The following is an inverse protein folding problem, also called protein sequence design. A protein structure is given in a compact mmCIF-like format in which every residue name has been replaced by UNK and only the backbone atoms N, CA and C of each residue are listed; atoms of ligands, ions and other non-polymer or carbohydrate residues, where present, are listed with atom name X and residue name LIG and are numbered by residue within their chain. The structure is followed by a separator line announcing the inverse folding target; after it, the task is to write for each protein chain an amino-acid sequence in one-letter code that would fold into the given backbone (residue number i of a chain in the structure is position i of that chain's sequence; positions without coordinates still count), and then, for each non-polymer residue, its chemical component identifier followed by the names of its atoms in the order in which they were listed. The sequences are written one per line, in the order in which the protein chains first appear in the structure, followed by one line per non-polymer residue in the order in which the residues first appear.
data_IF_118609596162
#
_entry.id   IF_118609596162
#
_cell.length_a   1.000
_cell.length_b   1.000
_cell.length_c   1.000
_cell.angle_alpha   90.00
_cell.angle_beta   90.00
_cell.angle_gamma   90.00
#
_symmetry.space_group_name_H-M   'P 1'
#
loop_
_entity.id
_entity.type
_entity.pdbx_description
1 polymer ?
#
# COMPACT_ATOMS: atom_id res chain seq x y z
N UNK A 1 0.03 16.91 9.43
CA UNK A 1 -0.12 15.35 9.40
C UNK A 1 -0.87 15.18 7.71
N UNK A 2 -0.84 15.27 6.18
CA UNK A 2 -1.11 14.97 5.73
C UNK A 2 -1.70 13.50 4.96
N UNK A 3 -2.83 13.16 4.76
CA UNK A 3 -3.38 11.93 4.50
C UNK A 3 -3.34 12.30 2.93
N UNK A 4 -3.37 10.68 2.22
CA UNK A 4 -3.23 10.55 0.63
C UNK A 4 -3.73 9.76 0.72
N UNK A 5 -5.32 9.54 0.05
CA UNK A 5 -6.05 8.78 0.02
C UNK A 5 -6.28 8.66 -1.73
N UNK A 6 -5.76 7.40 -2.09
CA UNK A 6 -5.81 7.15 -4.01
C UNK A 6 -7.36 5.86 -4.12
N UNK A 7 -7.84 5.71 -4.94
CA UNK A 7 -8.88 4.84 -5.61
C UNK A 7 -8.27 4.72 -7.09
N UNK A 8 -8.21 3.50 -7.76
CA UNK A 8 -8.41 3.50 -8.91
C UNK A 8 -8.07 2.11 -9.58
N UNK A 9 -7.94 1.94 -11.09
CA UNK A 9 -7.78 0.24 -11.67
C UNK A 9 -5.77 0.38 -11.79
N UNK A 10 -5.20 1.67 -11.45
CA UNK A 10 -3.72 1.97 -11.45
C UNK A 10 -3.02 3.05 -10.62
N UNK A 11 -2.72 2.91 -9.56
CA UNK A 11 -2.59 3.75 -8.12
C UNK A 11 -0.82 4.58 -8.02
N UNK A 12 -0.54 4.97 -8.00
CA UNK A 12 0.61 5.54 -7.44
C UNK A 12 0.97 6.68 -6.65
N UNK A 13 1.09 6.78 -5.48
CA UNK A 13 0.85 7.63 -4.54
C UNK A 13 2.02 7.49 -3.48
N UNK A 14 2.36 8.70 -2.90
CA UNK A 14 3.68 8.90 -2.08
C UNK A 14 3.04 9.84 -0.74
N UNK A 15 3.47 9.79 0.20
CA UNK A 15 3.69 11.03 1.19
C UNK A 15 3.71 10.08 2.72
N UNK A 16 3.41 10.87 3.93
CA UNK A 16 3.47 10.36 4.92
C UNK A 16 2.80 9.10 5.68
N UNK A 17 1.79 9.29 5.05
CA UNK A 17 0.48 8.36 5.75
C UNK A 17 -0.37 8.43 4.54
N UNK A 18 -0.50 7.42 3.99
CA UNK A 18 -0.79 6.91 2.32
C UNK A 18 -1.87 5.54 2.30
N UNK A 19 -3.08 5.85 1.98
CA UNK A 19 -3.92 5.07 1.94
C UNK A 19 -4.13 4.48 0.60
N UNK A 20 -4.64 3.68 0.01
CA UNK A 20 -4.21 2.76 -1.36
C UNK A 20 -5.31 2.10 -1.78
N UNK A 21 -6.07 2.20 -2.58
CA UNK A 21 -6.96 1.18 -3.17
C UNK A 21 -7.15 0.54 -4.51
N UNK A 22 -6.96 -0.14 -5.35
CA UNK A 22 -7.25 -0.70 -6.44
C UNK A 22 -6.44 -2.09 -7.04
N UNK A 23 -6.40 -2.47 -8.02
CA UNK A 23 -5.96 -3.60 -8.97
C UNK A 23 -4.44 -3.34 -8.98
N UNK A 24 -3.53 -2.23 -8.82
CA UNK A 24 -2.36 -2.27 -9.03
C UNK A 24 -2.19 -1.04 -8.52
N UNK A 25 -1.20 -1.16 -7.35
CA UNK A 25 -0.84 -0.45 -6.26
C UNK A 25 0.52 0.03 -6.03
N UNK A 26 1.07 1.16 -6.29
CA UNK A 26 2.69 1.74 -5.51
C UNK A 26 2.83 2.65 -5.06
N UNK A 27 2.17 2.32 -3.57
CA UNK A 27 2.74 3.14 -2.82
C UNK A 27 4.27 3.81 -1.91
N UNK A 28 4.27 4.81 -1.11
CA UNK A 28 5.42 5.00 -0.31
C UNK A 28 5.40 6.04 0.68
N UNK A 29 5.88 5.33 1.83
CA UNK A 29 5.32 6.35 3.09
C UNK A 29 6.15 5.95 4.35
N UNK A 30 5.80 6.68 5.25
CA UNK A 30 6.34 6.41 6.78
C UNK A 30 4.91 5.44 7.16
N UNK A 31 4.25 5.52 7.57
CA UNK A 31 2.84 4.84 6.95
C UNK A 31 2.09 4.23 6.13
N UNK A 32 2.19 3.06 5.30
CA UNK A 32 1.03 2.62 4.13
C UNK A 32 -0.05 1.62 4.33
N UNK A 33 -1.22 1.90 3.81
CA UNK A 33 -1.91 0.56 3.62
C UNK A 33 -2.55 0.82 2.36
N UNK A 34 -2.33 -0.67 1.89
CA UNK A 34 -2.96 -1.16 0.44
C UNK A 34 -3.69 -1.73 0.58
N UNK A 35 -5.00 -1.75 -0.08
CA UNK A 35 -5.82 -3.32 -0.87
C UNK A 35 -5.49 -3.09 -2.37
N UNK A 36 -5.77 -4.05 -3.11
CA UNK A 36 -5.59 -4.67 -4.70
C UNK A 36 -4.73 -6.01 -4.60
N UNK A 37 -5.23 -6.29 -6.18
CA UNK A 37 -4.82 -7.68 -6.41
C UNK A 37 -3.48 -7.71 -6.56
N UNK A 38 -2.41 -6.25 -6.89
CA UNK A 38 -1.00 -6.57 -6.84
C UNK A 38 -0.84 -5.40 -6.18
N UNK A 39 0.55 -5.37 -5.14
CA UNK A 39 0.67 -4.04 -4.04
C UNK A 39 1.79 -4.27 -4.16
N UNK A 40 2.72 -3.31 -4.58
CA UNK A 40 3.62 -2.64 -4.05
C UNK A 40 3.97 -1.31 -3.39
N UNK A 41 4.71 -1.77 -1.30
CA UNK A 41 4.65 -0.78 -0.77
C UNK A 41 5.83 -0.83 0.02
N UNK A 42 6.41 0.67 0.08
CA UNK A 42 7.86 0.99 0.80
C UNK A 42 7.66 2.35 1.83
N UNK A 43 8.31 1.45 2.97
CA UNK A 43 7.66 2.40 4.40
C UNK A 43 8.20 1.70 5.82
N UNK A 44 7.81 2.51 6.96
CA UNK A 44 8.74 1.91 7.96
C UNK A 44 7.73 0.70 8.57
N UNK A 45 5.90 1.42 8.69
CA UNK A 45 4.87 0.80 8.63
C UNK A 45 4.19 0.15 7.51
N UNK A 46 4.00 -1.49 7.10
CA UNK A 46 3.11 -1.42 6.14
C UNK A 46 1.89 -2.06 5.80
N UNK A 47 0.95 -2.04 5.63
CA UNK A 47 0.09 -2.77 5.89
C UNK A 47 -0.53 -3.24 4.38
N UNK A 48 -0.33 -4.31 4.08
CA UNK A 48 -1.06 -4.87 2.88
C UNK A 48 -1.92 -6.02 2.90
N UNK A 49 -3.29 -5.29 1.55
CA UNK A 49 -3.89 -7.08 1.61
C UNK A 49 -4.45 -7.04 0.31
N UNK A 50 -4.17 -8.26 -0.13
CA UNK A 50 -4.03 -8.78 -1.88
C UNK A 50 -3.57 -9.78 -2.33
N UNK A 51 -4.01 -10.20 -2.99
CA UNK A 51 -3.17 -11.51 -3.92
C UNK A 51 -1.78 -11.60 -4.29
N UNK A 52 -0.92 -10.76 -4.58
CA UNK A 52 0.07 -10.59 -4.75
C UNK A 52 1.02 -9.34 -4.00
N UNK A 53 1.61 -9.05 -3.39
CA UNK A 53 2.45 -8.14 -2.67
C UNK A 53 3.69 -8.31 -2.13
N UNK A 54 4.40 -7.23 -2.58
CA UNK A 54 5.97 -7.29 -2.13
C UNK A 54 5.96 -5.65 -1.24
N UNK A 55 6.29 -5.89 -0.32
CA UNK A 55 6.70 -4.71 0.96
C UNK A 55 8.46 -4.66 1.27
N UNK A 56 8.65 -3.25 1.16
CA UNK A 56 9.62 -3.35 1.62
C UNK A 56 10.05 -1.92 2.90
N UNK A 57 10.29 -2.79 4.19
CA UNK A 57 9.83 -2.07 5.02
C UNK A 57 10.51 -2.36 6.54
N UNK A 58 10.86 -1.88 7.73
CA UNK A 58 11.00 -2.03 8.85
C UNK A 58 9.86 -3.32 9.71
N UNK A 59 8.31 -2.81 9.55
CA UNK A 59 7.46 -3.52 9.76
C UNK A 59 5.98 -3.81 8.71
N UNK A 60 6.10 -5.31 8.33
CA UNK A 60 5.31 -5.60 7.83
C UNK A 60 4.04 -6.37 7.76
N UNK A 61 2.62 -5.98 7.68
CA UNK A 61 1.67 -6.98 7.82
C UNK A 61 0.70 -7.13 6.37
N UNK A 62 0.91 -8.76 6.06
CA UNK A 62 0.24 -9.00 4.64
C UNK A 62 -1.07 -9.73 4.44
N UNK A 63 -1.58 -9.50 4.15
CA UNK A 63 -3.17 -10.54 4.45
C UNK A 63 -3.29 -10.66 2.69
N UNK A 64 -2.91 -12.68 2.34
CA UNK A 64 -3.65 -12.76 1.12
C UNK A 64 -5.18 -12.66 1.05
N UNK A 65 -5.63 -12.60 -0.05
CA UNK A 65 -7.46 -12.58 -0.24
C UNK A 65 -7.48 -14.12 -0.93
N UNK A 66 -7.66 -14.99 -0.61
CA UNK A 66 -8.08 -16.31 -1.21
C UNK A 66 -9.21 -16.57 -1.99
#
# INVERSE_FOLDING_TARGET
MELVACAGGLVACAGELVACAGGLVACAGELVACAGDWSLVRGNWSLVRGNWSLVRGNWSLVRGSN
#
